data_IF_561790804542
#
_entry.id   IF_561790804542
#
_cell.length_a   1.000
_cell.length_b   1.000
_cell.length_c   1.000
_cell.angle_alpha   90.00
_cell.angle_beta   90.00
_cell.angle_gamma   90.00
#
_symmetry.space_group_name_H-M   'P 1'
#
loop_
_entity.id
_entity.type
_entity.pdbx_description
1 polymer ?
#
# COMPACT_ATOMS: atom_id res chain seq x y z
N UNK A 1 -6.84 -43.87 19.56
CA UNK A 1 -6.34 -42.05 19.49
C UNK A 1 -6.23 -41.47 18.27
N UNK A 2 -6.72 -40.96 17.45
CA UNK A 2 -6.35 -41.07 16.03
C UNK A 2 -6.11 -39.15 16.12
N UNK A 3 -4.63 -38.60 16.13
CA UNK A 3 -4.14 -37.11 16.34
C UNK A 3 -4.67 -36.76 14.90
N UNK A 4 -5.26 -35.75 15.13
CA UNK A 4 -5.62 -34.75 14.01
C UNK A 4 -4.23 -34.07 13.52
N UNK A 5 -4.11 -34.20 12.07
CA UNK A 5 -3.16 -33.73 11.49
C UNK A 5 -3.69 -32.20 10.70
N UNK A 6 -3.61 -31.20 11.19
CA UNK A 6 -4.09 -29.99 10.65
C UNK A 6 -2.80 -29.90 9.62
N UNK A 7 -2.84 -29.09 8.76
CA UNK A 7 -2.63 -29.12 7.43
C UNK A 7 -2.58 -27.69 7.30
N UNK A 8 -1.19 -27.18 8.06
CA UNK A 8 -0.22 -25.59 8.03
C UNK A 8 0.35 -25.54 6.98
N UNK A 9 0.10 -26.29 5.98
CA UNK A 9 1.11 -26.02 4.75
C UNK A 9 0.81 -24.84 3.75
N UNK A 10 -0.79 -24.27 3.65
CA UNK A 10 -1.28 -23.69 3.10
C UNK A 10 -1.12 -21.98 3.71
N UNK A 11 -1.08 -21.66 4.71
CA UNK A 11 -0.89 -20.29 5.04
C UNK A 11 0.30 -19.64 5.23
N UNK A 12 1.35 -19.98 4.76
CA UNK A 12 3.00 -19.11 4.89
C UNK A 12 2.66 -19.26 3.46
N UNK A 13 2.76 -19.48 2.51
CA UNK A 13 2.77 -19.12 1.18
C UNK A 13 2.37 -18.12 0.67
N UNK A 14 0.67 -17.72 1.29
CA UNK A 14 -0.55 -17.22 0.99
C UNK A 14 0.18 -15.91 1.55
N UNK A 15 0.67 -15.59 2.88
CA UNK A 15 1.06 -14.56 4.01
C UNK A 15 2.29 -14.47 3.31
N UNK A 16 3.59 -14.51 2.49
CA UNK A 16 4.57 -14.07 2.20
C UNK A 16 3.98 -13.88 0.83
N UNK A 17 3.47 -13.83 -0.30
CA UNK A 17 2.99 -13.31 -0.86
C UNK A 17 2.36 -12.07 -0.75
N UNK A 18 1.31 -12.04 -0.40
CA UNK A 18 0.38 -11.11 0.41
C UNK A 18 0.95 -9.95 0.86
N UNK A 19 1.79 -9.91 1.62
CA UNK A 19 2.81 -9.21 2.53
C UNK A 19 3.87 -8.19 1.54
N UNK A 20 4.72 -8.87 0.86
CA UNK A 20 5.31 -8.52 -0.13
C UNK A 20 4.73 -7.96 -1.17
N UNK A 21 3.41 -7.95 -1.75
CA UNK A 21 2.79 -7.16 -3.09
C UNK A 21 1.53 -6.40 -2.15
N UNK A 22 0.31 -7.15 -2.33
CA UNK A 22 -0.77 -5.98 -1.21
C UNK A 22 -0.42 -5.48 -0.30
N UNK A 23 -0.21 -5.99 0.70
CA UNK A 23 -0.30 -5.26 1.89
C UNK A 23 1.13 -3.90 1.71
N UNK A 24 2.02 -4.21 1.17
CA UNK A 24 3.07 -3.00 0.49
C UNK A 24 2.19 -1.87 0.26
N UNK A 25 1.90 -2.54 -1.22
CA UNK A 25 0.75 -1.72 -1.68
C UNK A 25 -0.18 -0.58 -0.90
N UNK A 26 -0.79 -1.12 -0.55
CA UNK A 26 -2.39 -0.66 0.98
C UNK A 26 -1.35 0.29 1.92
N UNK A 27 -0.20 0.23 2.18
CA UNK A 27 0.75 0.98 3.13
C UNK A 27 1.60 2.27 2.45
N UNK A 28 2.01 1.76 1.13
CA UNK A 28 3.30 2.84 0.42
C UNK A 28 1.88 3.75 -0.86
N UNK A 29 1.21 2.52 -0.89
CA UNK A 29 1.16 3.41 -2.42
C UNK A 29 0.11 4.87 -2.04
N UNK A 30 -0.23 5.50 -1.59
CA UNK A 30 -1.24 6.52 -0.74
C UNK A 30 -0.36 7.15 0.17
N UNK A 31 1.07 7.55 0.41
CA UNK A 31 1.66 7.98 1.57
C UNK A 31 1.70 9.61 1.17
N UNK A 32 2.03 9.31 -0.16
CA UNK A 32 2.35 10.66 -0.59
C UNK A 32 0.98 11.78 -0.86
N UNK A 33 -0.22 10.95 -1.32
CA UNK A 33 -1.44 11.75 -1.48
C UNK A 33 -2.51 12.25 -0.28
N UNK A 34 -1.93 11.33 0.91
CA UNK A 34 -2.33 11.58 2.62
C UNK A 34 -1.68 12.64 3.05
N UNK A 35 -0.23 12.27 2.67
CA UNK A 35 0.91 13.29 3.13
C UNK A 35 1.09 14.62 2.68
N UNK A 36 0.93 14.56 1.65
CA UNK A 36 1.10 15.97 1.07
C UNK A 36 0.64 17.40 1.51
N UNK A 37 -0.42 17.08 2.46
CA UNK A 37 -1.12 18.14 2.94
C UNK A 37 -0.88 17.70 4.47
N UNK A 38 0.36 18.36 4.67
CA UNK A 38 1.42 18.06 6.08
C UNK A 38 0.33 18.29 7.22
N UNK A 39 -0.46 18.94 7.21
CA UNK A 39 -1.56 19.16 8.41
C UNK A 39 -2.42 17.96 8.92
N UNK A 40 -2.62 16.76 8.07
CA UNK A 40 -3.05 15.71 8.09
C UNK A 40 -2.27 14.49 8.49
N UNK A 41 -1.12 14.67 8.24
CA UNK A 41 -0.11 13.66 8.73
C UNK A 41 1.31 14.37 8.88
N UNK A 42 1.33 14.93 10.31
CA UNK A 42 2.14 15.31 10.46
C UNK A 42 3.38 14.94 11.10
N UNK A 43 4.41 14.82 10.47
CA UNK A 43 5.69 13.66 10.97
C UNK A 43 6.36 13.88 12.39
N UNK A 44 5.82 15.09 12.31
CA UNK A 44 6.81 15.76 14.02
C UNK A 44 6.36 16.36 14.40
N UNK A 45 6.14 16.71 15.93
CA UNK A 45 4.89 18.00 16.62
C UNK A 45 6.70 18.59 17.17
N UNK A 46 6.64 20.08 17.02
CA UNK A 46 7.40 21.08 18.11
C UNK A 46 6.72 21.77 19.41
N UNK A 47 5.57 21.15 20.08
CA UNK A 47 5.20 21.58 21.34
C UNK A 47 4.44 19.83 21.37
N UNK A 48 4.59 19.79 23.54
CA UNK A 48 3.60 19.08 23.89
C UNK A 48 2.00 18.70 23.42
N UNK A 49 1.47 17.54 23.27
CA UNK A 49 0.05 17.47 23.74
C UNK A 49 -0.78 18.73 24.83
N UNK A 50 -1.87 19.11 24.36
CA UNK A 50 -1.99 20.17 25.17
C UNK A 50 -2.42 19.25 26.35
N UNK A 51 -2.31 20.08 27.64
CA UNK A 51 -2.55 19.58 28.96
C UNK A 51 -4.11 19.89 29.97
N UNK A 52 -5.00 20.51 29.09
CA UNK A 52 -6.34 21.19 29.35
C UNK A 52 -7.06 21.33 27.92
N UNK A 53 -8.57 21.62 28.30
CA UNK A 53 -9.62 22.03 27.64
C UNK A 53 -9.28 23.37 26.86
N UNK A 54 -8.85 24.22 27.15
CA UNK A 54 -8.90 25.86 27.12
C UNK A 54 -8.59 25.76 25.38
N UNK A 55 -9.22 26.88 24.84
CA UNK A 55 -8.96 26.96 23.24
C UNK A 55 -7.77 27.20 23.21
N UNK A 56 -7.36 26.39 21.92
CA UNK A 56 -5.91 26.51 21.36
C UNK A 56 -6.52 28.01 20.10
N UNK A 57 -5.37 28.89 20.29
CA UNK A 57 -5.24 29.97 18.64
C UNK A 57 -4.93 29.23 17.62
N UNK A 58 -5.12 29.81 16.02
CA UNK A 58 -4.78 29.07 15.23
C UNK A 58 -3.04 28.93 15.20
N UNK A 59 -2.13 30.22 16.38
CA UNK A 59 -0.73 30.21 16.25
C UNK A 59 -0.48 28.84 16.91
N UNK A 60 -1.04 28.98 18.03
CA UNK A 60 -0.37 27.50 19.00
C UNK A 60 -0.30 26.09 18.05
N UNK A 61 -1.70 26.26 17.37
CA UNK A 61 -1.68 24.73 15.86
C UNK A 61 -0.50 25.21 15.01
N UNK A 62 -0.28 26.45 14.77
CA UNK A 62 1.05 26.41 13.59
C UNK A 62 2.49 25.96 14.29
N UNK A 63 2.54 26.67 15.56
CA UNK A 63 3.58 26.79 16.15
C UNK A 63 4.04 25.33 16.53
N UNK A 64 2.66 24.16 16.59
CA UNK A 64 2.85 23.02 17.42
C UNK A 64 3.82 22.18 15.52
N UNK A 65 2.84 22.23 14.80
CA UNK A 65 3.54 21.65 13.43
C UNK A 65 4.72 21.65 13.30
N UNK A 66 5.46 20.78 12.15
CA UNK A 66 7.04 20.74 11.93
C UNK A 66 7.04 22.04 11.21
N UNK A 67 8.61 22.13 11.70
CA UNK A 67 8.94 23.41 10.80
C UNK A 67 9.06 22.85 9.25
N UNK A 68 9.47 24.08 8.76
CA UNK A 68 9.00 23.69 7.25
C UNK A 68 10.06 23.24 6.51
N UNK A 69 11.39 23.13 6.71
CA UNK A 69 12.78 22.22 6.17
C UNK A 69 12.20 20.55 6.65
N UNK A 70 11.66 20.60 7.70
CA UNK A 70 11.58 19.11 8.06
C UNK A 70 10.20 18.20 7.05
N UNK A 71 9.07 19.44 7.01
CA UNK A 71 8.12 18.92 6.45
C UNK A 71 8.44 19.41 4.69
N UNK A 72 9.54 19.67 4.23
CA UNK A 72 10.37 19.35 2.93
C UNK A 72 10.80 18.56 2.59
N UNK A 73 11.51 17.98 3.75
CA UNK A 73 12.50 16.85 3.83
C UNK A 73 11.38 15.75 3.64
N UNK A 74 10.10 15.58 4.40
CA UNK A 74 9.27 14.35 4.67
C UNK A 74 8.38 14.16 2.74
N UNK A 75 8.03 15.23 2.51
CA UNK A 75 7.79 15.36 1.47
C UNK A 75 8.28 14.78 0.19
N UNK A 76 9.61 14.88 0.33
CA UNK A 76 10.32 14.46 -0.77
C UNK A 76 10.92 13.38 -0.41
N UNK A 77 10.98 12.53 0.81
CA UNK A 77 10.95 11.57 0.88
C UNK A 77 9.60 10.43 0.21
N UNK A 78 8.34 10.69 0.82
CA UNK A 78 7.54 10.65 0.24
C UNK A 78 6.79 10.56 -1.00
N UNK A 79 7.68 11.71 -1.57
CA UNK A 79 7.17 11.80 -3.38
C UNK A 79 8.48 10.25 -4.27
N UNK A 80 9.22 10.29 -3.51
CA UNK A 80 10.65 9.03 -3.98
C UNK A 80 9.64 7.83 -3.64
N UNK A 81 9.06 7.51 -2.57
CA UNK A 81 8.27 6.21 -1.98
C UNK A 81 6.97 5.58 -3.12
N UNK A 82 6.52 6.74 -3.22
CA UNK A 82 5.54 7.68 -4.52
C UNK A 82 5.53 6.47 -5.94
N UNK A 83 6.47 7.04 -6.27
CA UNK A 83 7.34 6.48 -7.62
C UNK A 83 7.41 5.27 -7.93
N UNK A 84 6.16 4.84 -8.78
CA UNK A 84 6.53 3.50 -9.28
C UNK A 84 7.76 3.48 -10.33
N UNK A 85 8.67 2.45 -10.12
CA UNK A 85 9.53 2.16 -11.00
C UNK A 85 9.07 2.00 -12.32
N UNK A 86 9.98 2.28 -13.51
CA UNK A 86 9.71 1.94 -14.81
C UNK A 86 9.58 0.64 -15.45
N UNK A 87 10.20 0.02 -14.77
CA UNK A 87 10.27 -1.27 -14.95
C UNK A 87 9.43 -2.00 -13.86
N UNK A 88 8.21 -1.63 -13.12
CA UNK A 88 7.20 -2.31 -12.73
C UNK A 88 6.65 -3.70 -12.71
N UNK A 89 6.16 -4.62 -12.64
CA UNK A 89 5.85 -5.95 -12.80
C UNK A 89 4.46 -5.96 -11.85
N UNK A 90 3.06 -5.78 -12.34
CA UNK A 90 1.64 -5.94 -11.53
C UNK A 90 1.92 -7.25 -11.25
N UNK A 91 0.83 -7.78 -10.14
CA UNK A 91 0.78 -8.71 -9.26
C UNK A 91 0.11 -10.07 -10.24
N UNK A 92 1.28 -10.68 -10.35
CA UNK A 92 0.69 -12.10 -11.47
C UNK A 92 1.36 -11.82 -12.55
N UNK A 93 2.14 -10.72 -13.03
CA UNK A 93 2.93 -11.14 -14.51
C UNK A 93 4.22 -11.51 -14.25
N UNK A 94 4.88 -12.63 -14.27
CA UNK A 94 6.10 -13.67 -13.96
C UNK A 94 6.36 -13.42 -15.25
N UNK A 95 7.60 -12.47 -16.26
CA UNK A 95 7.97 -12.55 -17.02
C UNK A 95 8.96 -13.67 -17.35
N UNK A 96 10.05 -13.69 -16.02
CA UNK A 96 10.76 -14.78 -15.76
C UNK A 96 10.24 -16.95 -15.77
N UNK A 97 10.58 -17.35 -16.45
CA UNK A 97 9.99 -18.54 -16.77
C UNK A 97 10.53 -19.77 -15.71
N UNK A 98 10.05 -19.38 -14.37
CA UNK A 98 10.66 -20.27 -13.54
C UNK A 98 9.70 -21.86 -13.60
N UNK A 99 8.35 -21.73 -13.82
CA UNK A 99 7.33 -22.60 -13.71
C UNK A 99 7.65 -22.83 -15.49
N UNK A 100 7.61 -24.21 -15.90
CA UNK A 100 7.56 -24.66 -17.52
C UNK A 100 6.56 -25.64 -17.29
N UNK A 101 5.72 -26.37 -16.62
CA UNK A 101 5.09 -27.36 -16.46
C UNK A 101 3.71 -27.16 -16.47
N UNK A 102 2.54 -27.61 -17.45
CA UNK A 102 1.48 -27.31 -17.80
C UNK A 102 0.86 -26.43 -15.83
N UNK A 103 0.53 -27.83 -15.72
CA UNK A 103 0.30 -27.59 -13.96
C UNK A 103 -0.19 -25.91 -12.96
N UNK A 104 1.41 -25.84 -12.91
CA UNK A 104 1.53 -24.27 -12.95
C UNK A 104 1.25 -23.23 -13.28
N UNK A 105 1.70 -23.38 -14.90
CA UNK A 105 1.13 -22.59 -15.58
C UNK A 105 -0.53 -22.12 -15.96
N UNK A 106 -1.08 -23.24 -15.89
CA UNK A 106 -2.65 -23.42 -15.81
C UNK A 106 -3.37 -22.52 -14.37
N UNK A 107 -2.30 -22.71 -13.08
CA UNK A 107 -2.55 -22.24 -11.72
C UNK A 107 -2.22 -20.48 -12.18
N UNK A 108 -1.16 -20.05 -12.59
CA UNK A 108 -0.91 -18.72 -12.86
C UNK A 108 -1.87 -17.94 -13.76
N UNK A 109 -2.09 -18.43 -14.34
CA UNK A 109 -3.53 -18.18 -15.70
C UNK A 109 -5.06 -18.49 -14.84
N UNK A 110 -5.10 -18.78 -14.55
CA UNK A 110 -6.40 -18.56 -13.63
C UNK A 110 -6.21 -17.96 -11.85
N UNK A 111 -5.13 -17.66 -11.98
CA UNK A 111 -4.76 -16.42 -10.46
C UNK A 111 -4.73 -14.51 -11.52
N UNK A 112 -4.11 -14.77 -12.37
CA UNK A 112 -4.14 -13.54 -13.21
C UNK A 112 -5.51 -13.40 -13.91
N UNK A 113 -6.52 -14.19 -14.42
CA UNK A 113 -8.09 -14.21 -14.10
C UNK A 113 -8.72 -13.21 -13.24
N UNK A 114 -8.08 -13.83 -11.99
CA UNK A 114 -9.31 -13.57 -11.02
C UNK A 114 -8.38 -12.47 -10.50
N UNK A 115 -7.55 -11.98 -10.76
CA UNK A 115 -6.88 -10.54 -10.37
C UNK A 115 -7.55 -9.69 -11.27
N UNK A 116 -7.94 -9.78 -12.59
CA UNK A 116 -8.47 -9.03 -13.84
C UNK A 116 -9.92 -8.96 -13.15
N UNK A 117 -10.93 -9.48 -13.00
CA UNK A 117 -11.98 -9.38 -11.95
C UNK A 117 -12.16 -8.52 -11.11
N UNK A 118 -10.89 -8.75 -10.38
CA UNK A 118 -11.48 -7.59 -8.76
C UNK A 118 -10.18 -6.26 -9.39
N UNK A 119 -9.63 -6.42 -10.43
CA UNK A 119 -9.53 -4.65 -10.97
C UNK A 119 -10.73 -4.41 -11.63
N UNK A 120 -11.50 -4.81 -12.41
CA UNK A 120 -12.81 -4.35 -12.95
C UNK A 120 -13.70 -3.99 -12.06
N UNK A 121 -14.06 -4.84 -10.65
CA UNK A 121 -14.81 -4.21 -10.13
C UNK A 121 -14.33 -3.10 -8.56
N UNK A 122 -12.91 -2.79 -8.35
CA UNK A 122 -12.87 -1.97 -7.80
C UNK A 122 -12.93 -1.01 -8.88
N UNK A 123 -12.16 -0.76 -10.25
CA UNK A 123 -12.81 0.54 -10.79
C UNK A 123 -13.99 0.79 -11.08
N UNK A 124 -15.00 -0.29 -11.28
CA UNK A 124 -16.23 0.00 -11.42
C UNK A 124 -16.66 0.45 -10.09
N UNK A 125 -16.32 0.14 -8.90
CA UNK A 125 -16.81 1.00 -7.74
C UNK A 125 -16.26 2.36 -7.48
N UNK A 126 -14.92 2.27 -7.88
CA UNK A 126 -14.35 3.63 -7.58
C UNK A 126 -14.74 4.64 -8.59
N UNK A 127 -15.34 4.52 -9.91
CA UNK A 127 -16.40 5.57 -10.02
C UNK A 127 -17.46 5.99 -9.59
N UNK A 128 -17.37 5.37 -8.52
CA UNK A 128 -18.70 6.38 -7.76
C UNK A 128 -18.43 7.10 -6.61
N UNK A 129 -17.45 7.00 -6.42
CA UNK A 129 -16.69 7.73 -4.93
C UNK A 129 -16.57 8.73 -5.88
N UNK A 130 -16.38 10.19 -4.71
CA UNK A 130 -16.04 11.36 -4.92
C UNK A 130 -14.31 11.23 -4.30
N UNK A 131 -13.86 10.28 -3.59
CA UNK A 131 -12.50 9.61 -2.91
C UNK A 131 -12.31 8.58 -3.07
N UNK A 132 -11.50 8.00 -4.48
CA UNK A 132 -11.64 6.78 -4.65
C UNK A 132 -10.43 5.71 -3.99
N UNK A 133 -10.59 4.49 -4.17
CA UNK A 133 -9.08 3.76 -3.18
C UNK A 133 -8.71 2.71 -4.44
N UNK A 134 -7.72 3.48 -5.12
CA UNK A 134 -6.93 2.45 -6.18
C UNK A 134 -5.50 1.73 -5.82
N UNK A 135 -5.51 1.94 -4.79
CA UNK A 135 -4.19 1.27 -4.02
C UNK A 135 -3.44 -0.12 -3.61
N UNK A 136 -5.17 -0.94 -4.28
CA UNK A 136 -5.33 -2.17 -4.50
C UNK A 136 -5.85 -2.56 -5.58
N UNK A 137 -5.91 -1.90 -6.61
CA UNK A 137 -6.38 -2.27 -8.00
C UNK A 137 -4.86 -3.59 -8.50
N UNK A 138 -5.29 -4.60 -8.67
CA UNK A 138 -4.25 -5.18 -8.97
C UNK A 138 -2.91 -5.00 -10.32
N UNK A 139 -3.43 -3.74 -10.62
CA UNK A 139 -2.92 -3.00 -11.96
C UNK A 139 -1.68 -1.86 -11.11
N UNK A 140 -1.73 -1.73 -9.91
CA UNK A 140 -1.07 -0.94 -9.08
C UNK A 140 -0.32 -1.71 -7.86
N UNK A 141 -0.52 -2.90 -7.85
CA UNK A 141 -0.03 -3.60 -6.56
C UNK A 141 1.45 -4.25 -7.62
N UNK A 142 2.43 -4.00 -7.45
CA UNK A 142 3.64 -4.81 -7.63
C UNK A 142 3.72 -6.35 -6.93
N UNK A 143 4.53 -7.23 -7.37
CA UNK A 143 5.06 -8.50 -6.56
C UNK A 143 5.83 -8.54 -5.84
N UNK A 144 6.75 -7.69 -5.55
CA UNK A 144 7.65 -7.58 -4.54
C UNK A 144 7.82 -6.52 -3.72
N UNK A 145 8.28 -5.81 -2.97
CA UNK A 145 8.92 -4.64 -2.16
C UNK A 145 10.29 -4.06 -3.19
N UNK A 146 10.27 -3.32 -3.88
CA UNK A 146 11.28 -2.73 -4.89
C UNK A 146 11.23 -1.33 -4.41
N UNK A 147 11.08 -0.53 -3.59
CA UNK A 147 11.05 0.97 -3.75
C UNK A 147 11.65 0.95 -2.08
#
# INVERSE_FOLDING_TARGET
>A
MRGMGGDMGGYGGTMIIYTCSAHHAATNSGQFELGSFMPNMPAAMRAPPPSHKSPLSLHDFLDSLPAVNTTCRVLSVLWVLRNEPIDMLPLGHYPDRHFTEPVPLRSMSRFRRRLNRISQKIRNRNRKLQLPYPYLDPSNVENSVAI
#
